data_IF_220682228322
#
_entry.id   IF_220682228322
#
_cell.length_a   1.000
_cell.length_b   1.000
_cell.length_c   1.000
_cell.angle_alpha   90.00
_cell.angle_beta   90.00
_cell.angle_gamma   90.00
#
_symmetry.space_group_name_H-M   'P 1'
#
loop_
_entity.id
_entity.type
_entity.pdbx_description
1 polymer ?
#
# COMPACT_ATOMS: atom_id res chain seq x y z
N UNK A 1 -0.79 -24.89 5.18
CA UNK A 1 -0.02 -24.82 3.91
C UNK A 1 0.09 -22.76 3.90
N UNK A 2 1.25 -22.79 2.97
CA UNK A 2 1.12 -21.37 2.24
C UNK A 2 0.49 -21.25 1.26
N UNK A 3 -0.32 -20.03 1.57
CA UNK A 3 -1.84 -19.46 0.90
C UNK A 3 -0.58 -18.69 -0.47
N UNK A 4 -0.53 -19.19 -2.11
CA UNK A 4 -0.06 -19.33 -3.21
C UNK A 4 -0.17 -17.98 -3.24
N UNK A 5 -1.59 -16.79 -3.18
CA UNK A 5 -1.28 -15.68 -3.10
C UNK A 5 -0.70 -14.92 -2.55
N UNK A 6 -0.46 -15.49 -0.77
CA UNK A 6 0.69 -14.59 -0.35
C UNK A 6 2.07 -14.72 -0.67
N UNK A 7 2.25 -15.83 -1.07
CA UNK A 7 3.53 -15.85 -1.82
C UNK A 7 4.28 -15.63 -2.94
N UNK A 8 3.11 -15.09 -4.22
CA UNK A 8 3.28 -14.06 -5.20
C UNK A 8 3.33 -12.56 -5.06
N UNK A 9 2.45 -12.35 -3.93
CA UNK A 9 2.43 -11.19 -3.20
C UNK A 9 4.40 -11.07 -2.56
N UNK A 10 4.83 -11.60 -1.91
CA UNK A 10 5.87 -12.13 -1.54
C UNK A 10 7.22 -11.76 -2.54
N UNK A 11 6.91 -12.60 -3.85
CA UNK A 11 7.87 -12.93 -4.84
C UNK A 11 7.77 -11.06 -5.32
N UNK A 12 6.78 -11.06 -5.81
CA UNK A 12 6.16 -9.76 -6.19
C UNK A 12 7.63 -8.27 -5.17
N UNK A 13 6.90 -8.62 -4.13
CA UNK A 13 7.97 -7.25 -2.95
C UNK A 13 8.92 -7.63 -3.26
N UNK A 14 10.07 -8.84 -3.17
CA UNK A 14 11.15 -9.06 -3.49
C UNK A 14 11.75 -8.71 -4.14
N UNK A 15 11.27 -8.48 -5.29
CA UNK A 15 11.76 -8.46 -6.85
C UNK A 15 11.72 -6.67 -6.92
N UNK A 16 10.66 -5.82 -6.24
CA UNK A 16 10.40 -4.63 -6.32
C UNK A 16 11.97 -3.73 -5.18
N UNK A 17 11.87 -4.36 -4.44
CA UNK A 17 13.22 -4.58 -3.32
C UNK A 17 14.35 -4.77 -3.66
N UNK A 18 14.89 -5.67 -4.59
CA UNK A 18 16.17 -5.87 -5.17
C UNK A 18 16.37 -5.11 -6.49
N UNK A 19 14.91 -4.72 -7.02
CA UNK A 19 15.38 -3.58 -8.10
C UNK A 19 15.80 -2.05 -7.58
N UNK A 20 15.53 -1.85 -6.51
CA UNK A 20 15.76 -0.81 -5.97
C UNK A 20 17.10 -0.70 -5.13
N UNK A 21 17.99 -1.71 -5.18
CA UNK A 21 19.38 -2.19 -4.64
C UNK A 21 19.22 -2.39 -2.99
N UNK A 22 18.08 -2.88 -2.61
CA UNK A 22 18.02 -2.99 -1.57
C UNK A 22 18.42 -1.90 -0.58
N UNK A 23 18.06 0.07 -1.57
CA UNK A 23 18.18 0.77 -0.92
C UNK A 23 16.91 1.34 -0.47
N UNK A 24 16.65 1.56 0.96
CA UNK A 24 15.27 2.58 1.40
C UNK A 24 15.18 3.67 1.02
N UNK A 25 15.80 4.30 0.84
CA UNK A 25 15.43 5.75 0.47
C UNK A 25 15.14 5.72 -1.17
N UNK A 26 15.71 4.57 -2.14
CA UNK A 26 15.09 4.66 -3.41
C UNK A 26 13.99 3.79 -3.39
N UNK A 27 13.67 2.99 -2.62
CA UNK A 27 12.18 2.54 -2.17
C UNK A 27 11.41 3.40 -1.86
N UNK A 28 11.26 4.27 -0.97
CA UNK A 28 10.88 5.15 -0.49
C UNK A 28 9.96 6.48 -1.52
N UNK A 29 11.11 6.49 -2.87
CA UNK A 29 11.08 7.55 -3.85
C UNK A 29 10.12 6.53 -5.24
N UNK A 30 10.11 5.38 -5.18
CA UNK A 30 10.13 4.62 -6.07
C UNK A 30 8.16 4.47 -5.48
N UNK A 31 8.00 4.05 -4.45
CA UNK A 31 7.06 4.27 -3.86
C UNK A 31 5.65 5.36 -3.76
N UNK A 32 6.40 6.22 -3.28
CA UNK A 32 5.87 7.85 -3.96
C UNK A 32 5.28 8.23 -4.88
N UNK A 33 6.22 7.89 -5.85
CA UNK A 33 5.81 8.25 -7.01
C UNK A 33 4.80 7.21 -7.90
N UNK A 34 4.77 6.28 -7.46
CA UNK A 34 3.71 5.08 -7.79
C UNK A 34 2.29 5.36 -6.64
N UNK A 35 2.49 5.73 -5.47
CA UNK A 35 1.37 6.59 -4.85
C UNK A 35 1.04 7.82 -5.26
N UNK A 36 1.23 8.49 -5.72
CA UNK A 36 1.76 9.90 -6.85
C UNK A 36 0.64 9.79 -7.95
N UNK A 37 1.11 8.43 -8.85
CA UNK A 37 0.42 8.55 -10.15
C UNK A 37 -1.05 7.55 -9.73
N UNK A 38 -0.99 7.20 -8.81
CA UNK A 38 -2.24 6.29 -8.26
C UNK A 38 -3.41 7.00 -7.46
N UNK A 39 -3.14 8.01 -6.77
CA UNK A 39 -3.99 9.48 -5.79
C UNK A 39 -4.76 8.98 -5.87
N UNK A 40 -6.15 8.87 -6.54
CA UNK A 40 -7.40 8.51 -6.86
C UNK A 40 -7.52 7.21 -6.24
N UNK A 41 -6.79 5.95 -5.96
CA UNK A 41 -7.10 4.46 -5.98
C UNK A 41 -6.52 4.10 -4.74
N UNK A 42 -5.67 5.11 -4.13
CA UNK A 42 -5.47 5.19 -3.05
C UNK A 42 -6.70 4.70 -1.79
N UNK A 43 -6.73 3.79 -1.15
CA UNK A 43 -8.37 3.73 -0.37
C UNK A 43 -7.35 4.20 1.23
N UNK A 44 -8.13 5.95 0.92
CA UNK A 44 -7.82 6.75 1.52
C UNK A 44 -8.57 6.04 2.86
N UNK A 45 -8.56 5.81 3.99
CA UNK A 45 -9.21 5.65 5.29
C UNK A 45 -9.91 6.66 5.27
N UNK A 46 -11.18 7.40 4.83
CA UNK A 46 -11.81 8.63 5.32
C UNK A 46 -12.41 7.78 6.80
N UNK A 47 -12.20 9.00 7.50
CA UNK A 47 -12.87 9.11 9.20
C UNK A 47 -14.14 8.55 8.57
N UNK A 48 -14.66 7.22 9.50
CA UNK A 48 -15.62 6.92 9.78
C UNK A 48 -16.47 7.54 10.13
N UNK A 49 -17.73 7.71 9.41
CA UNK A 49 -18.23 8.91 9.50
C UNK A 49 -19.27 8.89 11.10
N UNK A 50 -19.27 10.23 11.63
CA UNK A 50 -19.40 10.05 13.17
C UNK A 50 -20.94 9.55 13.41
N UNK A 51 -21.50 8.88 13.88
CA UNK A 51 -22.69 7.92 14.40
C UNK A 51 -23.32 9.43 14.41
N UNK A 52 -24.38 9.72 13.78
CA UNK A 52 -25.52 10.56 14.03
C UNK A 52 -26.14 10.25 15.27
N UNK A 53 -26.02 10.22 16.55
CA UNK A 53 -27.02 9.77 17.67
C UNK A 53 -27.93 11.16 17.30
N UNK A 54 -29.16 9.81 17.03
CA UNK A 54 -30.43 10.76 16.73
C UNK A 54 -31.03 11.35 18.25
N UNK A 55 -31.77 12.46 18.43
CA UNK A 55 -31.82 13.36 19.77
C UNK A 55 -33.21 12.33 19.83
N UNK A 56 -33.49 11.67 21.23
CA UNK A 56 -34.38 11.11 21.93
C UNK A 56 -35.01 12.03 22.50
#
# INVERSE_FOLDING_TARGET
>A
MLDPILEEIRQIRYQIEKDCQDNPQILSEYLYRVQYQYSERLVRRSPQPALQIAPG
#
